data_IF_731326600628
#
_entry.id   IF_731326600628
#
_cell.length_a   1.000
_cell.length_b   1.000
_cell.length_c   1.000
_cell.angle_alpha   90.00
_cell.angle_beta   90.00
_cell.angle_gamma   90.00
#
_symmetry.space_group_name_H-M   'P 1'
#
loop_
_entity.id
_entity.type
_entity.pdbx_description
1 polymer ?
#
# COMPACT_ATOMS: atom_id res chain seq x y z
N UNK A 1 -0.41 22.56 -10.83
CA UNK A 1 -2.00 22.63 -9.58
C UNK A 1 -2.40 24.01 -9.30
N UNK A 2 -1.59 24.69 -8.92
CA UNK A 2 -1.76 25.72 -7.83
C UNK A 2 -2.65 27.02 -9.02
N UNK A 3 -2.52 27.13 -10.43
CA UNK A 3 -3.28 28.41 -11.02
C UNK A 3 -4.39 27.69 -11.90
N UNK A 4 -4.55 26.37 -11.35
CA UNK A 4 -6.31 25.56 -12.22
C UNK A 4 -6.84 25.55 -10.53
N UNK A 5 -5.85 25.00 -9.60
CA UNK A 5 -6.86 25.34 -8.09
C UNK A 5 -7.58 26.49 -7.53
N UNK A 6 -6.89 27.65 -8.09
CA UNK A 6 -7.14 28.81 -7.49
C UNK A 6 -8.25 29.60 -8.65
N UNK A 7 -8.17 28.79 -9.40
CA UNK A 7 -9.27 29.01 -10.68
C UNK A 7 -10.37 28.79 -10.41
N UNK A 8 -11.08 27.63 -9.74
CA UNK A 8 -12.06 26.66 -9.60
C UNK A 8 -12.46 26.74 -8.81
N UNK A 9 -14.24 26.91 -8.87
CA UNK A 9 -14.27 27.45 -7.31
C UNK A 9 -14.77 25.51 -6.55
N UNK A 10 -15.12 24.85 -7.33
CA UNK A 10 -15.02 23.09 -6.93
C UNK A 10 -13.58 22.22 -6.68
N UNK A 11 -13.03 21.94 -5.77
CA UNK A 11 -12.21 21.36 -4.88
C UNK A 11 -11.74 20.52 -6.06
N UNK A 12 -10.30 20.20 -6.03
CA UNK A 12 -9.01 19.87 -6.63
C UNK A 12 -8.22 18.79 -6.04
N UNK A 13 -8.12 17.68 -6.51
CA UNK A 13 -7.66 16.35 -5.68
C UNK A 13 -6.49 16.22 -6.74
N UNK A 14 -5.00 16.15 -6.38
CA UNK A 14 -4.17 15.94 -6.86
C UNK A 14 -3.82 14.58 -6.48
N UNK A 15 -2.78 13.79 -7.86
CA UNK A 15 -1.32 12.90 -7.33
C UNK A 15 -0.76 13.83 -8.69
N UNK A 16 0.58 13.23 -7.69
CA UNK A 16 1.83 14.00 -8.06
C UNK A 16 1.59 15.53 -8.91
N UNK A 17 0.40 16.17 -8.59
CA UNK A 17 0.43 17.95 -8.95
C UNK A 17 0.75 18.50 -8.12
N UNK A 18 2.18 18.16 -6.78
CA UNK A 18 2.38 19.12 -6.61
C UNK A 18 1.99 19.31 -4.91
N UNK A 19 2.04 19.81 -3.92
CA UNK A 19 1.07 20.05 -2.72
C UNK A 19 -0.30 20.83 -3.03
N UNK A 20 -0.05 21.64 -4.23
CA UNK A 20 -0.77 23.16 -4.14
C UNK A 20 -2.43 22.27 -4.64
N UNK A 21 -2.59 21.59 -4.53
CA UNK A 21 -4.21 21.12 -4.71
C UNK A 21 -4.84 20.78 -3.48
N UNK A 22 -6.64 21.04 -3.69
CA UNK A 22 -6.91 20.99 -2.23
C UNK A 22 -7.14 19.58 -1.08
N UNK A 23 -6.85 19.03 -2.30
CA UNK A 23 -6.29 17.11 -1.71
C UNK A 23 -5.56 16.57 -2.34
N UNK A 24 -5.26 15.32 -1.56
CA UNK A 24 -4.08 14.65 -2.22
C UNK A 24 -5.01 13.10 -2.56
N UNK A 25 -4.60 11.85 -3.51
CA UNK A 25 -5.20 11.29 -3.71
C UNK A 25 -3.90 10.34 -4.16
N UNK A 26 -3.32 9.11 -3.59
CA UNK A 26 -2.41 8.02 -3.89
C UNK A 26 -3.02 6.59 -3.92
N UNK A 27 -2.38 5.42 -5.03
CA UNK A 27 -2.74 4.55 -5.37
C UNK A 27 -2.30 3.51 -3.85
N UNK A 28 -3.21 3.07 -3.10
CA UNK A 28 -3.21 1.98 -1.84
C UNK A 28 -2.07 1.20 -1.93
N UNK A 29 -2.04 0.64 -3.02
CA UNK A 29 -0.90 -0.40 -3.25
C UNK A 29 0.37 0.31 -3.44
N UNK A 30 0.99 1.82 -3.90
CA UNK A 30 1.61 2.09 -4.18
C UNK A 30 2.52 2.91 -2.68
N UNK A 31 1.26 3.45 -1.94
CA UNK A 31 1.25 4.26 -0.80
C UNK A 31 2.34 3.27 0.01
N UNK A 32 1.53 1.80 0.34
CA UNK A 32 1.89 0.57 1.06
C UNK A 32 3.24 0.02 0.75
N UNK A 33 3.76 -0.05 -0.56
CA UNK A 33 4.54 -0.90 -1.42
C UNK A 33 4.62 -2.53 -1.34
N UNK A 34 3.33 -2.41 -1.85
CA UNK A 34 2.72 -4.14 -2.02
C UNK A 34 3.11 -4.52 -2.78
N UNK A 35 3.49 -3.75 -4.23
CA UNK A 35 3.88 -4.19 -5.02
C UNK A 35 5.51 -4.39 -5.55
N UNK A 36 5.67 -5.48 -6.25
CA UNK A 36 7.84 -5.32 -6.33
C UNK A 36 8.13 -4.11 -7.76
N UNK A 37 8.77 -3.62 -8.08
CA UNK A 37 9.23 -2.31 -8.66
C UNK A 37 9.81 -1.06 -8.60
N UNK A 38 9.60 -0.74 -9.30
CA UNK A 38 10.00 1.31 -9.49
C UNK A 38 9.48 1.78 -8.46
N UNK A 39 9.74 2.27 -7.83
CA UNK A 39 8.89 4.10 -6.93
C UNK A 39 8.69 4.50 -8.06
N UNK A 40 7.30 5.09 -7.98
CA UNK A 40 7.40 6.24 -8.92
C UNK A 40 7.60 8.08 -7.87
N UNK A 41 8.35 8.77 -8.19
CA UNK A 41 8.61 9.86 -8.26
C UNK A 41 7.69 10.51 -7.35
N UNK A 42 6.36 10.56 -7.62
CA UNK A 42 5.48 11.27 -6.76
C UNK A 42 4.91 10.42 -5.51
N UNK A 43 5.51 9.53 -5.48
CA UNK A 43 4.78 8.52 -3.98
C UNK A 43 5.93 8.38 -2.95
N UNK A 44 5.27 8.77 -1.93
CA UNK A 44 5.55 8.55 -0.85
C UNK A 44 5.50 7.04 -0.32
N UNK A 45 6.20 5.85 0.03
CA UNK A 45 6.10 4.83 0.32
C UNK A 45 5.94 5.12 2.16
N UNK A 46 5.03 4.54 2.96
CA UNK A 46 4.98 4.84 4.07
C UNK A 46 5.09 3.20 4.90
N UNK A 47 5.46 2.27 3.83
CA UNK A 47 5.50 0.62 4.35
C UNK A 47 6.15 0.06 3.29
N UNK A 48 6.62 -0.68 3.20
CA UNK A 48 7.61 -1.94 2.27
C UNK A 48 6.56 -3.37 2.57
N UNK A 49 5.61 -3.58 2.17
CA UNK A 49 4.09 -4.03 2.31
C UNK A 49 4.45 -5.54 1.43
N UNK A 50 5.40 -5.30 0.31
CA UNK A 50 5.88 -6.33 -0.54
C UNK A 50 6.69 -7.60 0.29
N UNK A 51 7.83 -7.00 0.95
CA UNK A 51 8.82 -7.76 1.66
C UNK A 51 8.20 -8.38 2.87
N UNK A 52 6.86 -7.54 3.55
CA UNK A 52 6.24 -8.32 4.35
C UNK A 52 5.34 -9.08 4.11
N UNK A 53 4.62 -9.13 3.04
CA UNK A 53 3.61 -10.26 2.80
C UNK A 53 4.35 -11.61 2.35
N UNK A 54 5.47 -11.47 1.40
CA UNK A 54 6.55 -12.33 1.21
C UNK A 54 6.76 -13.46 1.94
N UNK A 55 7.71 -12.36 3.41
CA UNK A 55 7.85 -13.29 4.66
C UNK A 55 6.56 -13.96 5.34
N UNK A 56 5.74 -13.25 5.35
CA UNK A 56 4.40 -13.94 6.47
C UNK A 56 4.09 -14.83 5.10
N UNK A 57 4.06 -15.05 4.07
CA UNK A 57 3.38 -16.08 3.39
C UNK A 57 4.08 -17.73 3.25
N UNK A 58 5.63 -16.80 3.27
CA UNK A 58 7.12 -18.24 3.70
C UNK A 58 6.55 -18.55 5.28
N UNK A 59 6.72 -18.08 5.63
CA UNK A 59 6.37 -18.59 7.42
C UNK A 59 5.10 -19.50 7.37
N UNK A 60 3.71 -19.10 6.99
CA UNK A 60 2.80 -19.99 6.82
C UNK A 60 3.07 -21.32 6.17
N UNK A 61 3.89 -20.88 4.94
CA UNK A 61 4.33 -22.40 3.89
C UNK A 61 5.55 -23.24 4.97
N UNK A 62 5.83 -22.90 5.62
CA UNK A 62 7.07 -23.11 6.19
C UNK A 62 6.08 -24.10 7.58
N UNK A 63 5.35 -23.36 8.35
CA UNK A 63 4.73 -24.03 9.32
C UNK A 63 3.99 -25.00 8.63
N UNK A 64 2.80 -24.88 7.84
CA UNK A 64 2.20 -26.20 7.12
C UNK A 64 3.29 -27.16 7.05
N UNK A 65 3.98 -27.13 6.55
CA UNK A 65 5.24 -28.36 6.07
C UNK A 65 5.46 -28.76 7.13
N UNK A 66 5.70 -28.04 8.50
CA UNK A 66 6.48 -28.59 9.51
C UNK A 66 4.81 -29.63 10.20
N UNK A 67 3.71 -29.07 9.88
CA UNK A 67 2.56 -29.44 10.31
C UNK A 67 2.45 -28.91 11.75
N UNK A 68 2.42 -27.56 12.04
CA UNK A 68 2.43 -26.67 13.00
C UNK A 68 1.05 -26.14 13.00
N UNK A 69 1.12 -25.29 11.92
CA UNK A 69 -0.62 -25.27 11.55
C UNK A 69 -1.35 -26.01 10.33
N UNK A 70 -2.18 -25.98 10.32
CA UNK A 70 -3.20 -25.58 11.80
C UNK A 70 -2.75 -26.10 12.78
N UNK A 71 -3.02 -25.29 14.01
CA UNK A 71 -2.91 -25.84 15.48
C UNK A 71 -4.29 -26.16 16.05
N UNK A 72 -4.13 -26.53 17.31
CA UNK A 72 -5.89 -26.80 17.67
C UNK A 72 -6.84 -26.12 17.95
N UNK A 73 -6.48 -24.26 18.09
CA UNK A 73 -7.31 -23.53 18.01
C UNK A 73 -7.61 -23.00 17.02
N UNK A 74 -7.58 -23.75 15.79
CA UNK A 74 -7.88 -23.27 14.08
C UNK A 74 -9.03 -24.30 13.54
N UNK A 75 -9.09 -25.26 14.62
CA UNK A 75 -9.82 -26.43 14.27
C UNK A 75 -11.66 -26.11 15.19
N UNK A 76 -12.52 -26.46 14.05
CA UNK A 76 -14.28 -26.67 14.59
C UNK A 76 -14.19 -27.71 15.52
N UNK A 77 -14.49 -28.20 16.44
CA UNK A 77 -14.99 -29.76 16.82
C UNK A 77 -16.48 -29.76 16.89
#
# INVERSE_FOLDING_TARGET
AARITGALDIPTIGIGAGPHTDGQILVFHDLLGLLPGKRLKHVKRYMEGFSAMVKAVKEYSEEVRQGLFPGAEHGFE
#
